data_IF_783605272312
#
_entry.id   IF_783605272312
#
_cell.length_a   1.000
_cell.length_b   1.000
_cell.length_c   1.000
_cell.angle_alpha   90.00
_cell.angle_beta   90.00
_cell.angle_gamma   90.00
#
_symmetry.space_group_name_H-M   'P 1'
#
loop_
_entity.id
_entity.type
_entity.pdbx_description
1 polymer ?
#
# COMPACT_ATOMS: atom_id res chain seq x y z
N UNK A 1 -15.07 11.83 14.61
CA UNK A 1 -15.06 10.94 15.78
C UNK A 1 -13.50 10.49 15.96
N UNK A 2 -12.56 10.37 16.96
CA UNK A 2 -11.32 9.79 16.95
C UNK A 2 -12.47 8.71 17.42
N UNK A 3 -12.03 7.71 16.16
CA UNK A 3 -12.59 5.88 15.99
C UNK A 3 -11.45 5.19 17.19
N UNK A 4 -12.05 4.96 18.69
CA UNK A 4 -11.56 4.36 19.69
C UNK A 4 -10.85 3.13 19.28
N UNK A 5 -10.14 2.67 17.98
CA UNK A 5 -9.83 1.61 17.71
C UNK A 5 -8.41 1.63 18.69
N UNK A 6 -8.10 0.40 19.65
CA UNK A 6 -7.18 0.28 20.12
C UNK A 6 -6.05 -0.23 19.11
N UNK A 7 -4.92 0.22 19.56
CA UNK A 7 -3.88 -0.16 18.75
C UNK A 7 -3.73 -1.67 18.66
N UNK A 8 -3.73 -2.55 17.84
CA UNK A 8 -3.52 -3.99 17.61
C UNK A 8 -2.35 -4.24 18.30
N UNK A 9 -1.98 -4.70 19.49
CA UNK A 9 -0.52 -5.25 20.00
C UNK A 9 -0.16 -6.32 19.22
N UNK A 10 0.04 -6.96 18.56
CA UNK A 10 0.51 -8.04 17.48
C UNK A 10 2.07 -8.08 18.34
N UNK A 11 1.85 -8.74 19.52
CA UNK A 11 3.15 -9.25 20.28
C UNK A 11 3.87 -10.55 19.15
N UNK A 12 4.02 -10.24 17.81
CA UNK A 12 5.17 -11.06 17.15
C UNK A 12 6.14 -11.35 17.96
N UNK A 13 6.34 -12.13 18.79
CA UNK A 13 7.85 -12.27 19.49
C UNK A 13 8.69 -12.19 18.42
N UNK A 14 9.65 -11.45 18.31
CA UNK A 14 10.64 -11.64 18.78
C UNK A 14 11.47 -12.48 18.65
N UNK A 15 11.32 -13.41 18.14
CA UNK A 15 12.46 -14.63 17.97
C UNK A 15 13.22 -14.51 16.93
N UNK A 16 14.22 -13.88 17.51
CA UNK A 16 15.63 -13.59 17.08
C UNK A 16 15.98 -14.80 17.22
N UNK A 17 16.09 -15.42 15.35
CA UNK A 17 16.49 -16.52 15.05
C UNK A 17 17.43 -16.78 16.20
N UNK A 18 17.91 -17.89 16.77
CA UNK A 18 19.53 -17.66 17.26
C UNK A 18 20.01 -18.83 16.13
N UNK A 19 21.17 -17.99 15.61
CA UNK A 19 22.02 -18.31 15.14
C UNK A 19 21.59 -19.18 13.66
N UNK A 20 22.52 -18.95 12.26
CA UNK A 20 22.70 -19.68 11.60
C UNK A 20 21.55 -20.37 10.54
N UNK A 21 20.69 -19.53 9.82
CA UNK A 21 20.67 -19.33 8.50
C UNK A 21 20.84 -18.55 7.50
N UNK A 22 21.10 -19.32 6.56
CA UNK A 22 21.84 -18.71 5.54
C UNK A 22 21.11 -17.33 5.14
N UNK A 23 21.70 -16.40 4.76
CA UNK A 23 20.95 -14.98 4.42
C UNK A 23 21.18 -15.33 3.08
N UNK A 24 19.86 -15.48 2.17
CA UNK A 24 19.31 -15.90 0.72
C UNK A 24 20.13 -14.48 -0.35
N UNK A 25 20.52 -15.00 -1.12
CA UNK A 25 21.69 -14.07 -2.62
C UNK A 25 20.48 -12.70 -2.08
N UNK A 26 20.83 -11.18 -2.49
CA UNK A 26 20.49 -10.22 -2.82
C UNK A 26 19.60 -10.55 -4.65
N UNK A 27 18.15 -10.43 -4.50
CA UNK A 27 17.48 -10.40 -5.61
C UNK A 27 17.12 -9.29 -6.11
N UNK A 28 17.34 -9.34 -8.06
CA UNK A 28 17.05 -8.65 -8.79
C UNK A 28 16.07 -8.36 -8.52
N UNK A 29 15.31 -6.23 -9.62
CA UNK A 29 13.98 -6.35 -8.97
C UNK A 29 13.08 -7.06 -10.78
N UNK A 30 13.90 -7.71 -11.31
CA UNK A 30 13.23 -8.63 -12.33
C UNK A 30 12.65 -10.28 -11.28
N UNK A 31 13.35 -10.53 -10.46
CA UNK A 31 12.58 -11.88 -9.69
C UNK A 31 12.09 -11.24 -8.36
N UNK A 32 11.73 -9.68 -8.21
CA UNK A 32 10.67 -9.35 -7.73
C UNK A 32 9.47 -9.02 -8.49
N UNK A 33 8.56 -10.12 -8.32
CA UNK A 33 6.95 -9.39 -8.42
C UNK A 33 6.57 -8.09 -7.95
N UNK A 34 6.60 -7.32 -9.00
CA UNK A 34 5.33 -5.80 -8.34
C UNK A 34 4.75 -5.19 -9.62
N UNK A 35 4.08 -4.57 -9.49
CA UNK A 35 2.82 -4.33 -9.91
C UNK A 35 3.71 -3.02 -11.14
N UNK A 36 3.54 -2.69 -12.60
CA UNK A 36 4.04 -1.78 -13.42
C UNK A 36 4.05 -0.62 -12.79
N UNK A 37 2.98 -0.65 -12.56
CA UNK A 37 2.47 0.78 -11.96
C UNK A 37 3.35 1.56 -10.70
N UNK A 38 3.68 0.38 -9.68
CA UNK A 38 5.01 1.20 -8.83
C UNK A 38 5.94 1.20 -9.36
N UNK A 39 6.33 0.36 -10.28
CA UNK A 39 7.54 0.30 -10.91
C UNK A 39 8.20 2.06 -11.80
N UNK A 40 7.05 2.20 -11.99
CA UNK A 40 6.58 3.31 -12.84
C UNK A 40 6.63 4.86 -11.84
N UNK A 41 5.74 4.56 -10.50
CA UNK A 41 6.18 5.70 -9.56
C UNK A 41 7.65 5.96 -8.80
N UNK A 42 7.91 4.74 -9.01
CA UNK A 42 9.72 4.38 -7.62
C UNK A 42 10.79 5.24 -8.94
N UNK A 43 11.32 5.89 -7.96
CA UNK A 43 12.67 6.52 -8.04
C UNK A 43 13.44 5.44 -8.86
N UNK A 44 14.51 6.07 -9.64
CA UNK A 44 15.47 5.45 -10.86
C UNK A 44 16.28 4.99 -10.05
N UNK A 45 16.35 5.59 -8.79
CA UNK A 45 17.73 4.50 -8.29
C UNK A 45 17.74 3.45 -7.24
N UNK A 46 16.23 3.52 -6.63
CA UNK A 46 15.58 2.24 -5.93
C UNK A 46 15.64 0.98 -7.17
N UNK A 47 14.87 1.40 -8.20
CA UNK A 47 15.14 0.31 -9.44
C UNK A 47 16.32 -0.01 -9.60
N UNK A 48 17.51 0.67 -9.31
CA UNK A 48 19.03 0.27 -9.47
C UNK A 48 19.46 -0.74 -8.64
N UNK A 49 18.93 -0.24 -6.98
CA UNK A 49 19.22 -0.75 -6.00
C UNK A 49 18.83 -2.63 -6.04
N UNK A 50 19.84 -3.31 -5.32
CA UNK A 50 18.89 -4.43 -5.11
C UNK A 50 18.13 -4.98 -4.45
N UNK A 51 17.15 -5.66 -4.52
CA UNK A 51 16.24 -6.09 -3.42
C UNK A 51 16.73 -7.03 -2.27
N UNK A 52 16.69 -6.56 -1.24
CA UNK A 52 16.89 -7.33 -0.04
C UNK A 52 15.88 -9.11 -0.05
N UNK A 53 16.68 -9.42 -0.03
CA UNK A 53 15.77 -10.81 0.06
C UNK A 53 15.19 -11.62 1.47
N UNK A 54 14.08 -11.64 1.59
CA UNK A 54 13.77 -12.63 2.76
C UNK A 54 13.26 -14.16 2.33
N UNK A 55 14.14 -14.78 3.56
CA UNK A 55 13.97 -16.42 2.79
C UNK A 55 12.23 -16.53 3.03
N UNK A 56 11.92 -17.71 2.21
CA UNK A 56 10.46 -18.22 2.00
C UNK A 56 9.18 -17.97 2.30
N UNK A 57 9.49 -16.16 1.75
CA UNK A 57 8.05 -15.17 2.08
C UNK A 57 7.04 -14.66 0.78
N UNK A 58 6.94 -15.45 -0.58
CA UNK A 58 6.26 -15.14 -1.56
C UNK A 58 4.73 -16.46 -0.85
N UNK A 59 3.65 -15.46 -1.56
CA UNK A 59 2.30 -16.04 -1.42
C UNK A 59 2.41 -17.81 -1.71
N UNK A 60 3.15 -17.99 -2.35
CA UNK A 60 3.61 -19.45 -3.22
C UNK A 60 4.12 -20.41 -2.16
N UNK A 61 4.77 -19.90 -1.20
CA UNK A 61 5.83 -20.52 -0.57
C UNK A 61 5.91 -19.92 1.23
N UNK A 62 4.82 -19.52 1.77
CA UNK A 62 4.69 -19.12 2.78
C UNK A 62 4.98 -19.81 4.18
N UNK A 63 5.93 -19.80 4.97
CA UNK A 63 6.72 -20.77 5.72
C UNK A 63 5.79 -20.64 6.88
N UNK A 64 4.78 -20.48 7.20
CA UNK A 64 3.78 -20.77 8.40
C UNK A 64 2.86 -21.78 7.64
N UNK A 65 2.49 -21.62 6.41
CA UNK A 65 1.46 -23.04 5.80
C UNK A 65 2.43 -24.18 6.06
N UNK A 66 3.68 -23.60 5.75
CA UNK A 66 4.81 -24.58 4.91
C UNK A 66 5.35 -25.74 6.64
N UNK A 67 5.30 -24.74 7.65
CA UNK A 67 5.51 -25.25 9.11
C UNK A 67 4.05 -25.48 9.40
N UNK A 68 2.73 -25.69 9.30
CA UNK A 68 1.83 -26.23 9.67
C UNK A 68 1.20 -25.13 10.70
N UNK A 69 1.63 -23.96 10.95
CA UNK A 69 1.07 -23.43 11.86
C UNK A 69 -0.33 -22.88 11.52
N UNK A 70 -0.09 -22.93 10.25
CA UNK A 70 -1.71 -22.00 9.37
C UNK A 70 -2.31 -22.69 8.51
N UNK A 71 -3.70 -22.43 8.34
CA UNK A 71 -4.40 -23.02 7.26
C UNK A 71 -4.20 -22.86 5.86
N UNK A 72 -3.55 -23.73 4.56
CA UNK A 72 -2.95 -23.33 3.24
C UNK A 72 -4.15 -22.15 2.74
N UNK A 73 -5.24 -21.94 3.26
CA UNK A 73 -5.55 -20.45 2.36
C UNK A 73 -5.27 -19.08 3.41
N UNK A 74 -3.93 -19.02 4.53
CA UNK A 74 -3.61 -17.91 4.88
C UNK A 74 -2.38 -17.28 4.79
N UNK A 75 -2.51 -16.25 4.69
CA UNK A 75 -1.45 -15.43 4.07
C UNK A 75 -1.13 -14.58 5.40
N UNK A 76 0.17 -14.26 4.80
CA UNK A 76 0.90 -13.03 5.59
C UNK A 76 0.15 -11.61 5.79
N UNK A 77 -0.81 -11.00 4.87
CA UNK A 77 -1.59 -10.20 4.90
C UNK A 77 -2.99 -10.52 5.70
N UNK A 78 -2.47 -10.25 7.01
CA UNK A 78 -2.88 -9.50 8.20
C UNK A 78 -4.54 -9.27 7.36
N UNK A 79 -5.07 -7.83 6.72
CA UNK A 79 -6.40 -7.22 6.21
C UNK A 79 -6.86 -7.84 5.08
N UNK A 80 -7.57 -7.82 4.24
CA UNK A 80 -7.80 -7.61 2.88
C UNK A 80 -8.10 -6.56 2.94
N UNK A 81 -6.42 -6.04 1.32
CA UNK A 81 -6.58 -4.38 1.52
C UNK A 81 -7.73 -3.98 0.00
N UNK A 82 -7.77 -2.29 0.52
CA UNK A 82 -7.89 -1.87 -0.79
C UNK A 82 -7.28 -2.00 -2.35
N UNK A 83 -7.67 -1.89 -3.16
CA UNK A 83 -7.08 -1.76 -4.40
C UNK A 83 -7.34 -0.01 -4.99
N UNK A 84 -6.14 0.31 -5.22
CA UNK A 84 -5.75 2.03 -6.11
C UNK A 84 -6.81 1.65 -7.72
N UNK A 85 -7.06 2.95 -7.60
CA UNK A 85 -7.84 3.20 -8.53
C UNK A 85 -6.79 2.26 -10.06
N UNK A 86 -5.74 2.84 -10.18
CA UNK A 86 -4.48 2.56 -11.06
C UNK A 86 -4.49 1.50 -10.78
N UNK A 87 -4.48 0.67 -10.12
CA UNK A 87 -3.85 -1.20 -9.88
C UNK A 87 -4.98 -1.34 -10.54
N UNK A 88 -6.09 -1.03 -10.25
CA UNK A 88 -7.85 -1.86 -11.01
C UNK A 88 -7.48 -2.08 -12.31
N UNK A 89 -6.75 -0.45 -12.62
CA UNK A 89 -6.54 -0.13 -14.33
C UNK A 89 -5.80 -1.45 -14.81
N UNK A 90 -4.55 -1.43 -14.27
CA UNK A 90 -3.17 -2.12 -14.46
C UNK A 90 -4.00 -3.94 -14.91
N UNK A 91 -4.53 -4.35 -13.45
CA UNK A 91 -5.51 -5.78 -13.64
C UNK A 91 -6.28 -5.94 -14.77
N UNK A 92 -7.18 -4.92 -15.04
CA UNK A 92 -8.43 -4.90 -15.96
C UNK A 92 -7.44 -5.01 -17.63
N UNK A 93 -6.46 -4.56 -17.48
CA UNK A 93 -5.56 -4.71 -18.83
C UNK A 93 -4.99 -6.00 -19.20
N UNK A 94 -4.24 -6.26 -18.03
CA UNK A 94 -3.68 -8.03 -17.63
C UNK A 94 -4.88 -9.28 -18.23
N UNK A 95 -5.94 -8.65 -18.07
CA UNK A 95 -7.11 -9.63 -18.57
C UNK A 95 -7.94 -9.71 -17.47
N UNK A 96 -8.19 -9.54 -15.74
CA UNK A 96 -8.72 -9.77 -15.02
C UNK A 96 -8.56 -11.17 -14.58
N UNK A 97 -9.08 -11.35 -12.99
CA UNK A 97 -9.02 -12.74 -12.50
C UNK A 97 -10.42 -12.76 -11.73
N UNK A 98 -10.88 -13.53 -11.18
CA UNK A 98 -12.31 -13.65 -11.02
C UNK A 98 -12.70 -12.89 -9.99
N UNK A 99 -11.63 -12.84 -8.90
CA UNK A 99 -12.15 -12.13 -7.46
C UNK A 99 -12.46 -10.61 -7.71
N UNK A 100 -11.40 -9.80 -8.36
CA UNK A 100 -11.72 -8.99 -8.47
C UNK A 100 -12.87 -8.35 -9.55
N UNK A 101 -12.89 -9.00 -10.36
CA UNK A 101 -14.53 -9.02 -11.49
C UNK A 101 -15.48 -9.74 -10.44
N UNK A 102 -15.38 -10.27 -9.82
CA UNK A 102 -16.65 -10.32 -8.57
C UNK A 102 -16.82 -9.30 -7.82
N UNK A 103 -15.70 -8.42 -7.08
CA UNK A 103 -16.10 -7.39 -6.51
C UNK A 103 -16.61 -6.18 -6.97
N UNK A 104 -16.15 -5.90 -8.27
CA UNK A 104 -16.90 -5.12 -9.05
C UNK A 104 -18.04 -5.48 -9.42
N UNK A 105 -18.45 -6.54 -9.48
CA UNK A 105 -20.09 -6.70 -10.08
C UNK A 105 -20.70 -7.16 -8.69
N UNK A 106 -20.32 -6.39 -7.70
CA UNK A 106 -20.69 -6.84 -5.94
C UNK A 106 -20.67 -5.14 -5.58
N UNK A 107 -20.77 -3.78 -6.72
CA UNK A 107 -20.42 -2.98 -6.24
C UNK A 107 -19.63 -2.45 -5.52
N UNK A 108 -18.27 -2.68 -5.13
CA UNK A 108 -17.51 -2.85 -4.20
C UNK A 108 -16.69 -1.36 -4.68
N UNK A 109 -16.09 -1.06 -5.79
CA UNK A 109 -15.53 -0.15 -6.62
C UNK A 109 -16.24 1.55 -6.39
N UNK A 110 -15.46 2.51 -6.00
CA UNK A 110 -16.28 3.67 -6.36
C UNK A 110 -14.72 4.17 -6.98
N UNK A 111 -14.42 5.39 -7.70
CA UNK A 111 -13.03 6.09 -8.05
C UNK A 111 -12.00 6.36 -7.41
N UNK A 112 -12.29 5.91 -6.31
CA UNK A 112 -10.82 5.78 -5.99
C UNK A 112 -10.01 4.65 -6.17
N UNK A 113 -10.74 3.25 -5.69
CA UNK A 113 -10.50 1.98 -6.29
C UNK A 113 -11.60 1.05 -5.74
N UNK A 114 -11.17 0.30 -5.56
CA UNK A 114 -12.31 -0.78 -4.80
C UNK A 114 -11.66 -1.14 -3.22
N UNK A 115 -12.91 -1.24 -2.49
CA UNK A 115 -13.12 -0.90 -1.29
C UNK A 115 -13.52 -2.36 -0.44
N UNK A 116 -12.98 -2.49 0.39
CA UNK A 116 -13.39 -4.21 1.48
C UNK A 116 -14.55 -3.47 2.41
N UNK A 117 -15.95 -3.98 2.23
CA UNK A 117 -16.94 -3.83 3.02
C UNK A 117 -16.67 -3.81 4.68
N UNK A 118 -17.13 -2.37 5.17
CA UNK A 118 -16.35 -2.63 6.75
C UNK A 118 -16.80 -3.76 7.63
N UNK A 119 -17.57 -4.60 7.16
CA UNK A 119 -18.28 -5.59 7.83
C UNK A 119 -17.20 -7.10 7.61
N UNK A 120 -16.80 -6.98 6.64
CA UNK A 120 -15.84 -7.89 5.75
C UNK A 120 -14.41 -7.87 6.89
N UNK A 121 -14.20 -6.45 6.65
CA UNK A 121 -13.18 -5.91 7.43
C UNK A 121 -12.76 -5.69 8.93
N UNK A 122 -14.23 -5.55 9.73
CA UNK A 122 -14.74 -6.26 11.28
C UNK A 122 -14.24 -7.43 11.52
N UNK A 123 -14.52 -8.26 10.67
CA UNK A 123 -14.42 -10.05 10.89
C UNK A 123 -13.10 -9.89 11.07
N UNK A 124 -12.48 -9.89 9.90
CA UNK A 124 -10.80 -10.07 9.83
C UNK A 124 -10.34 -9.33 10.61
N UNK A 125 -10.51 -8.45 11.53
CA UNK A 125 -10.20 -7.57 12.80
C UNK A 125 -10.34 -8.38 13.70
N UNK A 126 -11.77 -8.82 14.20
CA UNK A 126 -12.08 -9.92 15.24
C UNK A 126 -11.40 -10.89 14.88
N UNK A 127 -11.10 -11.99 14.37
CA UNK A 127 -10.23 -12.98 13.83
C UNK A 127 -9.20 -12.89 13.75
N UNK A 128 -8.42 -11.91 14.57
CA UNK A 128 -7.17 -11.84 15.20
C UNK A 128 -7.21 -11.47 16.93
N UNK A 129 -7.70 -10.67 17.23
CA UNK A 129 -7.87 -10.40 18.58
C UNK A 129 -7.41 -11.87 19.63
N UNK A 130 -7.54 -12.90 19.28
CA UNK A 130 -7.13 -13.97 20.17
C UNK A 130 -6.08 -14.24 19.62
N UNK A 131 -5.13 -14.12 19.23
CA UNK A 131 -4.13 -14.67 18.79
C UNK A 131 -3.92 -15.67 17.17
N UNK A 132 -5.17 -15.85 17.17
CA UNK A 132 -5.52 -16.82 15.88
C UNK A 132 -5.01 -16.23 14.68
N UNK A 133 -5.22 -16.66 13.89
CA UNK A 133 -4.31 -16.49 12.10
C UNK A 133 -5.02 -15.98 11.41
N UNK A 134 -6.51 -15.05 11.68
CA UNK A 134 -6.91 -14.73 10.84
C UNK A 134 -8.36 -15.49 10.20
N UNK A 135 -8.76 -14.94 8.78
CA UNK A 135 -9.71 -15.55 8.00
C UNK A 135 -8.62 -16.00 6.69
N UNK A 136 -9.25 -16.67 6.01
CA UNK A 136 -8.53 -16.71 4.77
C UNK A 136 -8.28 -15.71 3.90
N UNK A 137 -7.58 -15.48 3.37
CA UNK A 137 -7.27 -14.38 2.01
C UNK A 137 -8.35 -14.02 1.38
N UNK A 138 -8.91 -13.39 1.01
CA UNK A 138 -9.66 -13.51 0.25
C UNK A 138 -9.42 -13.27 -1.53
N UNK A 139 -7.92 -13.17 -1.76
CA UNK A 139 -7.60 -12.68 -3.08
C UNK A 139 -7.23 -14.23 -3.46
N UNK A 140 -7.00 -14.84 -2.14
CA UNK A 140 -6.50 -16.91 -2.79
C UNK A 140 -7.70 -17.53 -3.50
N UNK A 141 -7.42 -17.67 -4.60
CA UNK A 141 -8.23 -18.85 -4.80
C UNK A 141 -7.91 -20.37 -4.51
N UNK A 142 -8.65 -20.19 -3.81
CA UNK A 142 -9.64 -21.86 -2.69
C UNK A 142 -8.85 -23.16 -3.45
N UNK A 143 -9.06 -23.31 -4.59
CA UNK A 143 -8.33 -24.32 -5.59
C UNK A 143 -7.19 -25.20 -5.71
N UNK A 144 -6.05 -23.94 -6.45
CA UNK A 144 -5.17 -23.62 -6.28
C UNK A 144 -4.10 -23.31 -5.46
N UNK A 145 -5.01 -22.78 -4.80
CA UNK A 145 -4.25 -21.70 -2.90
C UNK A 145 -2.99 -20.57 -3.91
N UNK A 146 -3.36 -20.41 -4.95
CA UNK A 146 -2.75 -19.30 -5.14
C UNK A 146 -3.28 -17.48 -5.30
N UNK A 147 -2.43 -16.63 -4.99
CA UNK A 147 -3.05 -15.37 -4.89
C UNK A 147 -3.51 -15.31 -6.22
N UNK A 148 -4.41 -14.58 -6.54
CA UNK A 148 -5.03 -14.11 -7.85
C UNK A 148 -4.54 -13.08 -8.48
N UNK A 149 -4.04 -11.45 -7.57
CA UNK A 149 -3.83 -10.55 -8.00
C UNK A 149 -2.21 -10.52 -7.66
N UNK A 150 -1.44 -11.32 -7.80
CA UNK A 150 -0.55 -11.29 -7.14
C UNK A 150 0.50 -10.27 -7.96
N UNK A 151 0.09 -10.28 -9.04
CA UNK A 151 1.08 -9.06 -9.98
C UNK A 151 0.58 -7.89 -9.79
N UNK A 152 -0.30 -7.82 -9.54
CA UNK A 152 -1.00 -5.65 -8.98
C UNK A 152 -1.25 -5.94 -7.77
N UNK A 153 -0.63 -6.23 -6.65
CA UNK A 153 -0.82 -6.61 -5.42
C UNK A 153 -0.86 -5.23 -4.74
N UNK A 154 -1.24 -4.62 -3.75
CA UNK A 154 -1.49 -3.30 -3.25
C UNK A 154 -0.24 -3.32 -2.33
N UNK A 155 0.28 -1.87 -1.94
CA UNK A 155 1.39 -1.60 -0.89
C UNK A 155 1.37 -2.77 0.05
N UNK A 156 0.50 -2.65 0.76
CA UNK A 156 0.64 -3.88 2.23
C UNK A 156 0.85 -5.23 1.92
N UNK A 157 0.54 -5.93 0.78
CA UNK A 157 0.92 -6.93 0.27
C UNK A 157 2.17 -7.17 -0.65
N UNK A 158 3.28 -6.18 -0.69
CA UNK A 158 4.64 -6.06 -1.09
C UNK A 158 5.32 -5.75 0.22
N UNK A 159 4.82 -5.04 1.01
CA UNK A 159 6.22 -4.73 2.36
C UNK A 159 5.69 -5.49 3.86
N UNK A 160 4.78 -5.91 4.14
CA UNK A 160 4.44 -7.04 5.23
C UNK A 160 5.05 -8.36 4.88
N UNK A 161 5.79 -9.13 5.94
CA UNK A 161 6.31 -10.16 5.74
C UNK A 161 5.87 -10.66 7.65
N UNK A 162 5.94 -12.01 8.10
CA UNK A 162 5.46 -12.72 9.11
C UNK A 162 6.98 -12.46 10.42
N UNK A 163 7.82 -12.80 9.58
CA UNK A 163 9.54 -12.88 10.05
C UNK A 163 9.94 -12.18 9.04
N UNK A 164 11.66 -12.02 9.67
CA UNK A 164 12.70 -10.91 9.30
C UNK A 164 13.97 -11.77 9.87
N UNK A 165 14.44 -11.82 8.90
CA UNK A 165 15.82 -12.21 9.93
C UNK A 165 16.86 -11.46 10.61
N UNK A 166 16.50 -9.88 10.66
CA UNK A 166 16.68 -8.70 11.43
C UNK A 166 16.23 -7.63 11.83
N UNK A 167 16.56 -6.74 12.59
CA UNK A 167 15.21 -5.62 13.03
C UNK A 167 15.49 -5.06 11.68
N UNK A 168 16.80 -4.84 11.05
CA UNK A 168 16.79 -3.83 10.15
C UNK A 168 16.50 -3.96 8.44
N UNK A 169 15.86 -5.37 8.42
CA UNK A 169 15.08 -6.03 7.59
C UNK A 169 13.95 -5.82 7.41
N UNK A 170 13.04 -5.73 8.64
CA UNK A 170 11.98 -5.15 8.81
C UNK A 170 11.82 -3.85 8.53
N UNK A 171 12.68 -2.92 9.20
CA UNK A 171 12.61 -1.60 8.64
C UNK A 171 12.62 -1.41 7.43
N UNK A 172 13.30 -1.94 7.29
CA UNK A 172 13.44 -1.77 5.30
C UNK A 172 12.07 -2.10 4.17
N UNK A 173 11.56 -3.17 5.02
CA UNK A 173 10.54 -3.55 4.46
C UNK A 173 9.51 -2.58 5.04
N UNK A 174 9.23 -1.97 6.16
CA UNK A 174 8.28 -1.16 6.84
C UNK A 174 8.56 0.08 5.89
N UNK A 175 9.90 0.67 5.83
CA UNK A 175 10.21 1.63 4.65
C UNK A 175 9.41 1.78 3.34
N UNK A 176 9.82 0.17 2.76
CA UNK A 176 9.23 0.01 1.16
C UNK A 176 8.35 0.29 1.46
N UNK A 177 7.19 -0.63 2.49
CA UNK A 177 5.67 -0.27 2.49
C UNK A 177 4.84 1.24 2.65
N UNK A 178 5.96 1.49 3.61
CA UNK A 178 5.37 3.37 4.11
C UNK A 178 5.56 3.71 2.17
N UNK A 179 6.63 4.02 1.44
CA UNK A 179 7.04 4.85 0.30
C UNK A 179 5.94 4.17 -0.58
N UNK A 180 5.51 3.08 -1.08
CA UNK A 180 4.70 2.18 -1.88
C UNK A 180 3.24 3.12 -1.15
N UNK A 181 2.81 2.99 -0.12
CA UNK A 181 2.04 3.77 0.10
C UNK A 181 1.10 4.74 0.34
N UNK A 182 2.17 6.00 0.45
CA UNK A 182 2.53 6.95 0.15
C UNK A 182 2.33 7.48 -1.74
N UNK A 183 3.27 6.77 -2.40
CA UNK A 183 2.83 6.72 -3.87
C UNK A 183 1.65 6.61 -4.02
N UNK A 184 1.05 5.28 -3.95
CA UNK A 184 -0.35 4.91 -4.03
C UNK A 184 -1.76 6.13 -3.38
N UNK A 185 -1.44 6.60 -2.22
CA UNK A 185 -2.60 7.37 -1.87
C UNK A 185 -1.89 9.04 -2.47
N UNK A 186 -1.00 9.30 -2.70
CA UNK A 186 -0.48 10.46 -4.25
C UNK A 186 -1.30 10.19 -5.10
N UNK A 187 -0.76 9.51 -5.80
CA UNK A 187 -1.54 8.64 -7.57
C UNK A 187 -3.04 8.76 -7.46
N UNK A 188 -3.37 7.98 -6.55
CA UNK A 188 -4.71 8.04 -6.39
C UNK A 188 -5.35 9.05 -6.96
N UNK A 189 -4.72 10.77 -5.47
CA UNK A 189 -5.67 11.67 -4.82
C UNK A 189 -5.15 12.68 -6.83
N UNK A 190 -3.99 12.26 -7.36
CA UNK A 190 -3.22 13.16 -7.90
C UNK A 190 -4.34 13.30 -9.94
N UNK A 191 -4.75 11.64 -9.55
CA UNK A 191 -5.60 11.20 -10.58
C UNK A 191 -7.08 11.80 -10.40
N UNK A 192 -7.53 11.56 -9.20
CA UNK A 192 -8.93 11.88 -9.01
C UNK A 192 -9.13 13.83 -9.03
N UNK A 193 -7.66 14.51 -8.68
CA UNK A 193 -8.03 15.79 -9.27
C UNK A 193 -7.99 15.82 -10.55
N UNK A 194 -7.39 15.39 -11.38
CA UNK A 194 -7.54 15.64 -13.29
C UNK A 194 -8.44 14.89 -13.49
N UNK A 195 -9.99 13.64 -13.38
CA UNK A 195 -10.62 13.38 -13.64
C UNK A 195 -11.96 13.81 -13.02
N UNK A 196 -12.02 14.17 -11.85
CA UNK A 196 -13.43 14.24 -11.19
C UNK A 196 -13.86 15.78 -11.78
N UNK A 197 -15.14 15.14 -11.85
CA UNK A 197 -16.00 16.19 -12.34
C UNK A 197 -16.34 17.14 -10.92
N UNK A 198 -16.64 18.90 -11.08
CA UNK A 198 -16.89 19.13 -9.79
C UNK A 198 -17.42 18.81 -9.28
N UNK A 199 -17.30 18.67 -7.55
CA UNK A 199 -18.16 17.89 -6.58
C UNK A 199 -17.84 16.82 -6.33
N UNK A 200 -16.64 15.67 -6.88
CA UNK A 200 -16.40 14.71 -6.33
C UNK A 200 -15.74 14.70 -4.94
N UNK A 201 -15.15 15.47 -4.30
CA UNK A 201 -14.51 15.58 -3.07
C UNK A 201 -15.78 16.07 -1.92
N UNK A 202 -17.06 16.92 -2.40
CA UNK A 202 -18.47 16.75 -1.80
C UNK A 202 -18.97 15.66 -1.61
N UNK A 203 -19.29 15.04 -2.73
CA UNK A 203 -19.92 13.45 -2.96
C UNK A 203 -19.45 13.01 -1.77
N UNK A 204 -18.14 12.60 -1.57
CA UNK A 204 -16.74 11.79 -0.82
C UNK A 204 -17.16 12.15 0.53
N UNK A 205 -17.39 13.19 0.96
CA UNK A 205 -17.12 14.25 2.28
C UNK A 205 -18.86 14.38 2.89
N UNK A 206 -19.67 13.82 2.29
CA UNK A 206 -21.04 13.45 2.22
C UNK A 206 -21.66 12.31 2.88
N UNK A 207 -20.58 11.12 2.28
CA UNK A 207 -20.87 10.11 2.24
C UNK A 207 -20.82 9.33 4.26
N UNK A 208 -21.54 9.27 5.08
CA UNK A 208 -21.31 8.51 6.06
C UNK A 208 -20.90 7.27 6.43
N UNK A 209 -19.77 6.95 6.20
CA UNK A 209 -19.28 5.35 6.04
C UNK A 209 -19.41 4.25 6.36
N UNK A 210 -20.49 4.30 7.25
CA UNK A 210 -21.50 3.46 7.79
C UNK A 210 -22.68 2.73 7.26
N UNK A 211 -23.50 3.55 6.60
CA UNK A 211 -24.66 3.58 5.98
C UNK A 211 -24.49 3.74 4.20
N UNK A 212 -23.77 3.65 4.23
CA UNK A 212 -23.66 3.59 2.53
C UNK A 212 -23.08 2.44 1.83
N UNK A 213 -22.87 1.38 2.58
CA UNK A 213 -22.88 -0.10 2.54
C UNK A 213 -23.74 -1.31 2.74
N UNK A 214 -24.19 -2.05 1.82
CA UNK A 214 -24.88 -3.60 2.03
C UNK A 214 -23.68 -4.25 2.84
N UNK A 215 -23.91 -5.31 3.00
CA UNK A 215 -23.15 -7.05 3.19
C UNK A 215 -22.11 -6.80 2.27
N UNK A 216 -22.25 -6.56 0.74
CA UNK A 216 -21.18 -7.27 -0.29
C UNK A 216 -20.63 -6.08 -0.87
N UNK A 217 -21.41 -4.39 -0.73
CA UNK A 217 -20.80 -3.36 -1.30
C UNK A 217 -21.87 -2.02 -1.29
N UNK A 218 -21.44 -1.05 -2.07
CA UNK A 218 -22.29 -0.27 -1.75
C UNK A 218 -23.60 -0.60 -2.35
N UNK A 219 -24.04 0.30 -1.28
CA UNK A 219 -25.91 0.35 -1.78
C UNK A 219 -25.90 1.18 -2.88
N UNK A 220 -27.57 1.00 -3.52
CA UNK A 220 -27.58 1.53 -5.31
C UNK A 220 -27.59 3.22 -5.07
N UNK A 221 -27.80 4.32 -3.82
CA UNK A 221 -28.00 5.35 -3.68
C UNK A 221 -26.62 6.03 -4.06
N UNK A 222 -25.99 5.16 -2.69
CA UNK A 222 -24.32 5.14 -2.63
C UNK A 222 -23.22 5.31 -3.90
N UNK A 223 -23.31 3.93 -4.64
CA UNK A 223 -23.02 3.62 -5.59
C UNK A 223 -23.21 4.87 -6.66
N UNK A 224 -24.83 4.97 -7.21
CA UNK A 224 -24.76 5.53 -7.97
C UNK A 224 -24.36 7.06 -7.56
N UNK A 225 -24.45 7.83 -7.03
CA UNK A 225 -23.77 9.27 -6.55
C UNK A 225 -22.32 9.00 -6.47
N UNK A 226 -21.44 8.22 -6.22
CA UNK A 226 -20.36 8.10 -5.92
C UNK A 226 -19.38 8.00 -7.50
N UNK A 227 -19.93 7.08 -8.32
CA UNK A 227 -20.18 7.29 -9.85
C UNK A 227 -20.24 8.29 -10.58
N UNK A 228 -21.75 8.82 -10.73
CA UNK A 228 -22.07 9.93 -11.32
C UNK A 228 -22.26 9.70 -12.23
N UNK A 229 -21.41 10.74 -13.28
CA UNK A 229 -21.18 10.48 -14.97
C UNK A 229 -20.71 8.74 -15.34
N UNK A 230 -19.76 8.66 -14.54
CA UNK A 230 -19.14 7.50 -14.85
C UNK A 230 -20.41 6.31 -14.63
N UNK A 231 -21.14 6.09 -13.86
CA UNK A 231 -22.10 4.90 -13.77
C UNK A 231 -21.93 4.31 -14.88
N UNK A 232 -21.83 3.04 -14.60
CA UNK A 232 -22.03 2.00 -16.22
C UNK A 232 -20.62 2.07 -16.91
N UNK A 233 -19.92 2.87 -16.15
CA UNK A 233 -18.69 3.30 -17.66
C UNK A 233 -17.10 2.84 -16.19
N UNK A 234 -17.27 1.79 -15.10
CA UNK A 234 -16.30 1.92 -14.53
C UNK A 234 -15.65 1.24 -14.81
N UNK A 235 -14.96 0.35 -15.43
CA UNK A 235 -13.96 -0.47 -16.16
C UNK A 235 -13.46 0.52 -16.91
N UNK A 236 -13.85 1.47 -17.59
CA UNK A 236 -13.19 2.28 -18.42
C UNK A 236 -12.46 2.92 -17.74
N UNK A 237 -13.19 3.95 -17.11
CA UNK A 237 -12.82 4.74 -16.14
C UNK A 237 -11.09 4.18 -14.92
N UNK A 238 -11.11 2.70 -14.64
CA UNK A 238 -9.92 2.43 -14.00
C UNK A 238 -9.03 2.25 -15.11
N UNK A 239 -9.11 1.72 -16.31
CA UNK A 239 -8.38 1.62 -17.48
C UNK A 239 -7.66 3.39 -17.69
N UNK A 240 -8.59 4.17 -17.75
CA UNK A 240 -7.95 5.68 -18.09
C UNK A 240 -7.17 5.59 -16.76
N UNK A 241 -7.22 5.31 -15.49
CA UNK A 241 -6.29 5.72 -14.09
C UNK A 241 -4.95 5.18 -14.35
N UNK A 242 -4.72 3.62 -15.23
CA UNK A 242 -3.80 2.96 -15.28
C UNK A 242 -3.11 4.04 -16.61
N UNK A 243 -3.66 4.20 -17.38
CA UNK A 243 -3.36 5.10 -18.52
C UNK A 243 -1.94 6.26 -18.26
N UNK A 244 -2.35 6.68 -17.26
CA UNK A 244 -2.01 7.85 -16.19
C UNK A 244 -0.20 7.35 -15.67
N UNK A 245 -0.67 6.21 -14.89
CA UNK A 245 0.60 5.69 -14.28
C UNK A 245 1.48 5.02 -15.50
N UNK A 246 1.00 4.73 -16.43
CA UNK A 246 1.45 3.47 -17.87
C UNK A 246 2.27 4.39 -17.78
N UNK A 247 2.08 5.50 -18.30
CA UNK A 247 2.87 6.18 -19.28
C UNK A 247 3.84 7.11 -18.80
N UNK A 248 3.64 7.50 -17.52
CA UNK A 248 4.33 8.20 -16.63
C UNK A 248 5.47 9.19 -16.98
N UNK A 249 5.77 10.35 -17.84
CA UNK A 249 7.00 11.12 -18.12
C UNK A 249 6.97 11.88 -16.96
N UNK A 250 8.27 12.17 -17.10
CA UNK A 250 9.29 13.37 -15.87
C UNK A 250 8.55 14.47 -15.27
N UNK A 251 7.64 14.98 -16.57
CA UNK A 251 7.14 15.99 -15.89
C UNK A 251 5.57 16.12 -15.03
N UNK A 252 5.41 14.97 -15.44
CA UNK A 252 3.94 14.01 -14.74
C UNK A 252 4.25 13.39 -13.37
N UNK A 253 5.67 12.91 -13.36
CA UNK A 253 6.67 12.32 -12.51
C UNK A 253 6.77 13.95 -10.74
N UNK A 254 7.30 14.85 -11.55
CA UNK A 254 7.35 16.20 -10.87
C UNK A 254 6.42 16.66 -10.13
N UNK A 255 5.37 17.08 -11.19
CA UNK A 255 4.03 17.30 -10.56
C UNK A 255 3.24 16.12 -9.76
N UNK A 256 3.46 14.77 -9.62
CA UNK A 256 3.05 14.51 -8.62
C UNK A 256 4.19 14.66 -7.25
N UNK A 257 5.23 14.40 -7.33
CA UNK A 257 5.82 14.77 -6.01
C UNK A 257 5.71 16.41 -5.91
N UNK A 258 5.02 17.51 -6.80
CA UNK A 258 5.06 18.72 -5.72
C UNK A 258 3.43 18.44 -5.55
N UNK A 259 2.60 18.13 -5.95
CA UNK A 259 0.99 17.54 -4.89
C UNK A 259 1.27 17.01 -3.90
N UNK A 260 2.00 15.70 -3.92
CA UNK A 260 2.29 15.04 -2.76
C UNK A 260 3.00 16.10 -1.52
N UNK A 261 3.92 17.00 -2.30
CA UNK A 261 4.37 17.86 -0.65
C UNK A 261 3.41 18.99 -0.62
N UNK A 262 2.30 19.15 -1.43
CA UNK A 262 1.04 20.15 -1.44
C UNK A 262 0.05 19.33 -0.11
N UNK A 263 0.03 18.35 -0.48
CA UNK A 263 -0.98 17.50 0.77
C UNK A 263 -0.18 17.07 1.75
N UNK A 264 0.98 16.97 1.66
CA UNK A 264 1.70 16.85 3.53
C UNK A 264 1.66 18.48 4.18
N UNK A 265 2.02 19.57 3.13
CA UNK A 265 1.78 20.91 4.04
C UNK A 265 0.03 20.85 4.21
N UNK A 266 -0.53 20.36 4.00
CA UNK A 266 -2.18 20.54 4.93
C UNK A 266 -1.81 19.40 5.92
N UNK A 267 -1.68 18.89 5.71
CA UNK A 267 -1.36 17.67 6.50
C UNK A 267 -1.02 18.08 7.97
N UNK A 268 0.43 18.85 7.61
CA UNK A 268 1.14 19.29 8.71
C UNK A 268 0.57 20.62 9.61
N UNK A 269 0.44 21.37 8.72
CA UNK A 269 -0.64 22.61 8.95
C UNK A 269 -2.23 22.04 10.13
N UNK A 270 -2.88 21.44 9.02
CA UNK A 270 -4.31 20.73 9.83
C UNK A 270 -3.90 20.19 10.91
N UNK A 271 -2.70 19.20 11.52
CA UNK A 271 -2.18 18.86 12.65
C UNK A 271 -1.38 19.64 13.72
N UNK A 272 -1.33 21.05 13.67
CA UNK A 272 -0.75 21.94 14.14
C UNK A 272 1.13 21.47 14.40
N UNK A 273 1.77 21.33 13.22
CA UNK A 273 3.24 20.58 13.69
C UNK A 273 4.04 21.31 12.27
N UNK A 274 3.69 22.22 11.73
CA UNK A 274 4.31 23.07 10.62
C UNK A 274 4.96 24.00 10.98
N UNK A 275 6.36 23.65 11.24
CA UNK A 275 7.06 25.24 11.79
C UNK A 275 7.74 25.77 10.35
N UNK A 276 7.99 27.36 10.19
CA UNK A 276 8.39 27.75 9.39
C UNK A 276 9.50 27.32 8.22
N UNK A 277 10.62 26.48 9.18
CA UNK A 277 11.71 25.75 8.48
C UNK A 277 11.34 24.63 7.95
N UNK A 278 9.79 23.95 8.45
CA UNK A 278 9.16 23.00 7.88
C UNK A 278 8.88 23.13 6.34
N UNK A 279 8.16 24.16 6.30
CA UNK A 279 7.06 24.82 5.64
C UNK A 279 8.00 25.07 4.12
N UNK A 280 9.57 26.18 4.57
CA UNK A 280 10.13 26.59 3.62
C UNK A 280 11.07 25.62 3.19
N UNK A 281 11.73 24.08 3.57
CA UNK A 281 11.60 22.82 3.03
C UNK A 281 10.54 22.31 2.12
N UNK A 282 9.45 22.22 2.38
CA UNK A 282 8.16 21.31 1.52
C UNK A 282 7.68 22.33 0.46
N UNK A 283 7.75 23.75 0.64
CA UNK A 283 7.92 24.99 -0.62
C UNK A 283 8.97 24.57 -1.58
N UNK A 284 9.92 24.09 -1.46
CA UNK A 284 11.18 23.84 -2.06
C UNK A 284 11.03 22.90 -3.62
N UNK A 285 11.58 23.38 -4.62
CA UNK A 285 11.32 22.30 -5.60
C UNK A 285 12.13 20.90 -4.93
N UNK A 286 11.23 19.62 -5.17
CA UNK A 286 12.05 18.61 -5.15
C UNK A 286 12.98 18.22 -5.95
N UNK A 287 14.54 17.70 -5.14
CA UNK A 287 15.40 17.44 -5.90
C UNK A 287 15.23 16.00 -6.50
N UNK A 288 16.00 15.73 -7.80
CA UNK A 288 15.54 14.16 -8.11
C UNK A 288 16.99 13.71 -7.74
N UNK A 289 17.60 14.09 -7.08
CA UNK A 289 18.76 13.11 -7.22
C UNK A 289 18.65 12.86 -5.06
N UNK A 290 18.76 11.47 -5.08
CA UNK A 290 18.08 11.32 -3.98
C UNK A 290 19.59 10.70 -2.74
N UNK A 291 20.29 12.13 -2.07
CA UNK A 291 20.99 11.34 -1.01
C UNK A 291 20.53 10.31 0.04
N UNK A 292 20.89 9.30 0.27
CA UNK A 292 20.73 8.13 1.05
C UNK A 292 20.94 9.03 2.84
N UNK A 293 19.84 9.33 3.32
CA UNK A 293 20.03 9.54 4.95
C UNK A 293 19.19 8.73 6.05
N UNK A 294 19.77 8.55 6.91
CA UNK A 294 19.01 8.24 8.41
C UNK A 294 18.01 8.17 8.45
N UNK A 295 16.60 7.34 8.72
CA UNK A 295 15.75 7.98 8.85
C UNK A 295 15.37 8.29 10.60
N UNK A 296 14.50 9.48 11.13
CA UNK A 296 14.33 10.15 12.37
C UNK A 296 14.20 8.71 13.23
N UNK A 297 13.91 8.82 14.56
CA UNK A 297 14.24 7.47 15.45
C UNK A 297 12.72 7.02 15.58
N UNK A 298 11.66 8.09 15.57
CA UNK A 298 10.18 7.96 15.63
C UNK A 298 9.55 7.41 14.08
N UNK A 299 10.58 7.62 13.23
CA UNK A 299 10.37 7.08 12.12
C UNK A 299 10.23 5.73 11.87
N UNK A 300 11.57 5.10 12.04
CA UNK A 300 11.82 4.12 12.84
C UNK A 300 10.83 2.99 13.47
N UNK A 301 10.10 3.57 14.59
CA UNK A 301 9.15 3.05 15.26
C UNK A 301 8.14 2.65 14.33
N UNK A 302 7.72 3.55 13.30
CA UNK A 302 6.54 3.44 12.44
C UNK A 302 6.57 2.43 11.63
N UNK A 303 8.28 2.12 11.10
CA UNK A 303 8.67 1.27 9.91
C UNK A 303 8.51 -0.17 10.73
N UNK A 304 9.09 -0.32 12.17
CA UNK A 304 9.21 -1.50 12.77
C UNK A 304 7.95 -2.19 12.83
N UNK A 305 6.75 -1.32 13.31
CA UNK A 305 5.79 -1.31 13.63
C UNK A 305 4.52 -2.35 12.23
N UNK A 306 5.65 -2.21 11.23
CA UNK A 306 4.74 -2.01 9.98
C UNK A 306 3.26 -1.55 9.89
N UNK A 307 3.20 -0.36 10.05
CA UNK A 307 1.69 0.24 10.39
C UNK A 307 1.80 1.87 9.95
N UNK A 308 1.97 1.59 8.67
CA UNK A 308 2.23 3.11 7.82
C UNK A 308 0.63 4.15 7.84
N UNK A 309 0.06 4.93 8.36
CA UNK A 309 -1.03 5.57 7.98
C UNK A 309 -0.93 6.85 7.57
N UNK A 310 -1.24 6.87 6.30
CA UNK A 310 -1.04 8.20 5.11
C UNK A 310 -1.41 9.31 5.88
N UNK A 311 -2.80 9.87 6.81
CA UNK A 311 -2.65 11.08 7.84
C UNK A 311 -1.76 11.29 8.38
N UNK A 312 -1.15 10.36 9.15
CA UNK A 312 -0.04 10.51 10.32
C UNK A 312 1.46 10.41 9.48
N UNK A 313 1.52 10.55 8.27
CA UNK A 313 2.91 10.99 7.74
C UNK A 313 3.60 12.22 7.97
N UNK A 314 4.21 12.55 8.24
CA UNK A 314 4.79 13.44 8.36
C UNK A 314 6.37 14.03 7.41
N UNK A 315 6.83 13.07 6.10
CA UNK A 315 7.58 13.18 5.33
C UNK A 315 7.35 13.03 3.71
N UNK A 316 8.27 13.51 3.14
CA UNK A 316 8.05 13.76 1.33
C UNK A 316 8.51 12.10 0.95
N UNK A 317 7.63 12.06 -0.28
CA UNK A 317 8.22 10.71 -0.94
C UNK A 317 9.66 10.58 -1.59
N UNK A 318 10.49 11.78 -1.39
CA UNK A 318 11.86 11.83 -1.44
C UNK A 318 12.69 11.50 -0.41
N UNK A 319 11.89 11.82 1.15
CA UNK A 319 12.38 11.47 2.04
C UNK A 319 12.24 9.98 2.43
N UNK A 320 11.12 9.48 2.40
CA UNK A 320 11.36 8.04 2.28
C UNK A 320 12.28 7.39 1.17
N UNK A 321 12.28 7.84 0.50
CA UNK A 321 13.18 7.12 -0.41
C UNK A 321 14.68 7.52 -0.25
N UNK A 322 14.88 8.66 0.02
CA UNK A 322 16.33 8.33 1.00
C UNK A 322 16.64 7.59 1.82
N UNK A 323 15.49 7.15 3.13
CA UNK A 323 15.38 6.69 4.35
C UNK A 323 15.72 4.91 3.70
N UNK A 324 14.60 4.88 2.39
CA UNK A 324 15.25 3.28 2.16
C UNK A 324 16.24 2.62 1.63
N UNK A 325 16.82 3.96 0.96
CA UNK A 325 18.38 4.07 0.16
C UNK A 325 19.49 3.43 1.44
N UNK A 326 19.38 4.58 2.33
CA UNK A 326 19.96 4.44 3.32
C UNK A 326 20.39 2.72 4.01
N UNK A 327 18.93 2.50 4.76
CA UNK A 327 18.44 1.43 4.92
C UNK A 327 19.28 0.11 3.96
N UNK A 328 18.95 -0.20 3.00
CA UNK A 328 19.56 -0.62 1.72
C UNK A 328 21.24 -0.85 2.03
N UNK A 329 21.66 0.57 2.44
CA UNK A 329 23.25 0.48 2.24
C UNK A 329 23.88 0.00 3.88
N UNK A 330 22.99 0.00 4.63
CA UNK A 330 22.88 -0.50 6.35
C UNK A 330 22.92 -2.18 5.82
N UNK A 331 22.02 -2.67 5.02
CA UNK A 331 21.68 -3.98 5.03
C UNK A 331 23.13 -4.75 4.17
N UNK A 332 23.81 -3.85 2.69
CA UNK A 332 24.59 -4.24 2.33
C UNK A 332 26.30 -4.46 3.17
N UNK A 333 26.02 -3.73 3.98
CA UNK A 333 27.16 -3.66 5.15
C UNK A 333 27.17 -5.05 5.76
N UNK A 334 25.92 -5.35 6.12
CA UNK A 334 26.09 -7.10 7.07
C UNK A 334 26.28 -8.34 6.12
N UNK A 335 26.05 -8.13 4.34
CA UNK A 335 26.07 -9.50 3.89
C UNK A 335 27.44 -9.04 3.32
#
# INVERSE_FOLDING_TARGET
MKSGLRPFDIRFGVDTLKENKSIEPPKTWSDVVIAKSYKNLLHPQILQAEMVSVPALDCDDCRWVKEGRTLPGMRCCSVTPPFPNFLVGEWLTQGGHDVLDMWLSQRRGDPYGISVPPAVRHKHEEARQDGGLGLPCSLVDGKTGRCTVYTVRPAICMGFHCLYPHVLWREWWGCFYALLELWQETAVLFIMASYASEGLAERMTKLDRGDCWTQTGYNEESYSHLWGEWLGHERHFYRGCFSVIEDIDDVTRELLLLFQQELLLGLLDEAGVLDAQRRELLEAIPSLELEPCPPPEEVRGVYRSGRFVYTDNRHTLTEHASFWLWYHQQIAMLT
#
